data_IF_131647124823
#
_entry.id   IF_131647124823
#
_cell.length_a   1.000
_cell.length_b   1.000
_cell.length_c   1.000
_cell.angle_alpha   90.00
_cell.angle_beta   90.00
_cell.angle_gamma   90.00
#
_symmetry.space_group_name_H-M   'P 1'
#
loop_
_entity.id
_entity.type
_entity.pdbx_description
1 polymer ?
#
# COMPACT_ATOMS: atom_id res chain seq x y z
N UNK A 1 -32.55 24.50 3.65
CA UNK A 1 -34.25 23.09 3.52
C UNK A 1 -33.33 21.88 3.40
N UNK A 2 -34.59 20.74 4.44
CA UNK A 2 -34.11 19.93 4.38
C UNK A 2 -34.05 18.64 3.34
N UNK A 3 -33.50 18.01 3.55
CA UNK A 3 -32.77 16.81 2.26
C UNK A 3 -34.32 16.01 2.41
N UNK A 4 -35.83 15.72 3.08
CA UNK A 4 -36.47 14.97 3.23
C UNK A 4 -37.16 14.63 2.03
N UNK A 5 -37.03 15.17 0.83
CA UNK A 5 -38.02 15.19 -0.08
C UNK A 5 -37.55 14.46 -2.14
N UNK A 6 -36.25 13.36 -1.40
CA UNK A 6 -35.56 12.86 -2.44
C UNK A 6 -36.50 11.02 -1.85
N UNK A 7 -37.18 10.45 -2.60
CA UNK A 7 -37.58 9.37 -2.29
C UNK A 7 -36.62 8.00 -1.82
N UNK A 8 -36.67 6.60 -1.60
CA UNK A 8 -35.63 5.57 -1.24
C UNK A 8 -34.84 5.51 -2.95
N UNK A 9 -34.04 6.44 -2.76
CA UNK A 9 -33.11 5.55 -3.80
C UNK A 9 -32.15 4.12 -2.93
N UNK A 10 -32.13 3.30 -3.35
CA UNK A 10 -31.37 2.05 -3.19
C UNK A 10 -30.06 2.79 -3.29
N UNK A 11 -29.10 2.98 -2.47
CA UNK A 11 -27.88 3.34 -2.11
C UNK A 11 -26.63 2.54 -2.88
N UNK A 12 -26.37 3.00 -3.88
CA UNK A 12 -25.15 1.43 -4.24
C UNK A 12 -24.25 1.48 -3.18
N UNK A 13 -24.40 0.40 -2.60
CA UNK A 13 -23.15 -0.30 -1.43
C UNK A 13 -21.43 0.30 -2.41
N UNK A 14 -21.21 1.23 -1.15
CA UNK A 14 -19.66 1.73 -1.94
C UNK A 14 -18.79 0.91 -2.28
N UNK A 15 -19.26 -0.71 -2.27
CA UNK A 15 -18.16 -1.41 -3.08
C UNK A 15 -18.63 -1.46 -4.70
N UNK A 16 -19.63 -1.07 -5.10
CA UNK A 16 -19.85 -0.77 -6.18
C UNK A 16 -19.58 0.29 -6.66
N UNK A 17 -18.85 0.57 -7.24
CA UNK A 17 -18.00 2.07 -8.01
C UNK A 17 -18.64 1.75 -9.23
N UNK A 18 -19.54 3.28 -10.19
CA UNK A 18 -19.99 2.98 -11.00
C UNK A 18 -18.60 2.50 -12.25
N UNK A 19 -19.21 1.78 -13.18
CA UNK A 19 -17.79 1.43 -13.69
C UNK A 19 -16.69 2.50 -14.52
N UNK A 20 -15.26 2.08 -14.66
CA UNK A 20 -15.02 2.96 -15.20
C UNK A 20 -15.09 3.88 -16.34
N UNK A 21 -15.65 3.00 -17.27
CA UNK A 21 -15.66 2.82 -18.67
C UNK A 21 -17.25 4.25 -18.54
N UNK A 22 -17.83 4.20 -17.77
CA UNK A 22 -19.31 4.85 -17.84
C UNK A 22 -18.98 6.53 -17.47
N UNK A 23 -17.23 6.71 -16.83
CA UNK A 23 -16.65 8.13 -16.66
C UNK A 23 -16.85 8.35 -17.80
N UNK A 24 -17.18 10.06 -17.28
CA UNK A 24 -17.38 11.04 -18.99
C UNK A 24 -15.67 11.31 -19.37
N UNK A 25 -15.94 12.13 -20.61
CA UNK A 25 -14.11 11.94 -20.93
C UNK A 25 -13.13 13.14 -20.68
N UNK A 26 -13.45 14.18 -19.68
CA UNK A 26 -12.79 14.74 -18.46
C UNK A 26 -12.00 13.86 -17.61
N UNK A 27 -12.68 13.25 -17.09
CA UNK A 27 -12.20 12.24 -15.92
C UNK A 27 -11.19 11.12 -16.78
N UNK A 28 -11.48 10.28 -18.20
CA UNK A 28 -10.40 9.86 -18.57
C UNK A 28 -9.02 10.47 -18.96
N UNK A 29 -9.06 12.18 -19.45
CA UNK A 29 -8.08 12.84 -19.93
C UNK A 29 -7.81 13.22 -18.84
N UNK A 30 -7.64 13.02 -17.66
CA UNK A 30 -7.34 13.60 -16.44
C UNK A 30 -6.57 12.05 -15.58
N UNK A 31 -6.86 11.00 -16.10
CA UNK A 31 -6.07 9.84 -15.79
C UNK A 31 -5.19 9.38 -17.03
N UNK A 32 -5.26 9.59 -17.97
CA UNK A 32 -4.06 10.26 -19.03
C UNK A 32 -2.72 11.20 -18.88
N UNK A 33 -3.81 12.28 -18.85
CA UNK A 33 -2.71 13.45 -17.84
C UNK A 33 -1.62 12.63 -16.23
N UNK A 34 -2.47 12.01 -15.48
CA UNK A 34 -1.62 11.26 -14.22
C UNK A 34 -0.63 10.63 -15.35
N UNK A 35 -0.73 9.52 -15.75
CA UNK A 35 0.18 8.77 -16.42
C UNK A 35 1.42 9.02 -17.49
N UNK A 36 0.59 10.62 -18.43
CA UNK A 36 1.99 11.12 -19.35
C UNK A 36 2.41 12.08 -18.85
N UNK A 37 2.04 13.05 -17.74
CA UNK A 37 2.33 14.56 -17.73
C UNK A 37 3.03 13.93 -15.98
N UNK A 38 2.07 13.40 -14.94
CA UNK A 38 2.73 13.42 -13.91
C UNK A 38 3.87 11.64 -13.68
N UNK A 39 3.42 11.26 -14.44
CA UNK A 39 4.13 9.82 -14.55
C UNK A 39 4.34 8.96 -13.26
N UNK A 40 2.81 8.92 -12.93
CA UNK A 40 2.03 8.01 -11.78
C UNK A 40 1.57 6.81 -12.21
N UNK A 41 2.14 5.79 -11.28
CA UNK A 41 2.20 4.28 -11.22
C UNK A 41 1.00 3.84 -11.50
N UNK A 42 0.64 2.83 -12.25
CA UNK A 42 -0.33 2.00 -11.90
C UNK A 42 -1.72 1.92 -11.26
N UNK A 43 -0.82 1.55 -9.75
CA UNK A 43 -1.68 1.51 -8.94
C UNK A 43 -1.94 2.94 -8.24
N UNK A 44 -1.15 3.94 -8.24
CA UNK A 44 -1.84 5.40 -7.86
C UNK A 44 -2.82 6.31 -8.58
N UNK A 45 -3.03 5.68 -10.34
CA UNK A 45 -3.72 5.91 -11.02
C UNK A 45 -5.26 5.04 -10.30
N UNK A 46 -5.19 3.81 -10.45
CA UNK A 46 -6.22 2.93 -10.12
C UNK A 46 -6.90 3.91 -8.69
N UNK A 47 -6.13 4.31 -7.66
CA UNK A 47 -6.72 4.55 -6.84
C UNK A 47 -6.91 5.51 -6.48
N UNK A 48 -6.94 6.47 -8.10
CA UNK A 48 -7.57 8.13 -8.03
C UNK A 48 -9.13 8.05 -8.57
N UNK A 49 -8.82 6.81 -9.83
CA UNK A 49 -9.83 6.42 -10.29
C UNK A 49 -11.25 5.97 -9.00
N UNK A 50 -10.87 5.37 -8.29
CA UNK A 50 -11.55 4.63 -7.41
C UNK A 50 -11.83 6.22 -6.59
N UNK A 51 -11.23 6.74 -6.07
CA UNK A 51 -11.83 7.97 -5.08
C UNK A 51 -12.80 8.77 -5.87
N UNK A 52 -12.16 9.13 -7.13
CA UNK A 52 -13.34 10.22 -7.61
C UNK A 52 -14.84 9.20 -7.90
N UNK A 53 -14.63 8.45 -8.41
CA UNK A 53 -15.88 7.23 -8.66
C UNK A 53 -16.36 6.91 -7.44
N UNK A 54 -16.09 7.77 -6.40
CA UNK A 54 -16.71 7.04 -4.73
C UNK A 54 -17.64 8.56 -4.37
N UNK A 55 -16.98 9.82 -5.00
CA UNK A 55 -17.42 10.69 -4.64
C UNK A 55 -18.43 11.40 -5.19
N UNK A 56 -18.60 10.69 -6.76
CA UNK A 56 -19.65 10.59 -7.68
C UNK A 56 -21.18 9.73 -6.98
N UNK A 57 -20.90 9.04 -5.96
CA UNK A 57 -21.66 7.27 -5.73
C UNK A 57 -22.09 7.86 -4.30
N UNK A 58 -21.46 9.06 -3.27
CA UNK A 58 -21.84 9.89 -2.41
C UNK A 58 -22.49 10.67 -2.71
N UNK A 59 -22.01 11.53 -3.95
CA UNK A 59 -23.01 12.15 -4.47
C UNK A 59 -24.05 12.35 -4.77
N UNK A 60 -24.82 10.88 -5.06
CA UNK A 60 -25.96 10.34 -5.71
C UNK A 60 -26.48 10.86 -6.78
N UNK A 61 -25.18 11.25 -7.76
CA UNK A 61 -24.93 11.37 -9.00
C UNK A 61 -24.90 10.65 -9.77
N UNK A 62 -25.09 10.41 -11.06
CA UNK A 62 -24.94 9.83 -12.52
C UNK A 62 -23.77 9.88 -12.85
N UNK A 63 -22.66 8.62 -13.27
CA UNK A 63 -21.34 9.36 -13.97
C UNK A 63 -21.26 10.16 -14.97
N UNK A 64 -22.23 9.96 -15.51
CA UNK A 64 -22.40 10.93 -16.57
C UNK A 64 -22.49 12.41 -16.68
N UNK A 65 -22.89 12.33 -15.29
CA UNK A 65 -22.92 14.14 -14.38
C UNK A 65 -21.58 14.59 -13.75
N UNK A 66 -20.58 13.36 -14.05
CA UNK A 66 -19.10 14.00 -13.71
C UNK A 66 -18.32 14.84 -14.51
N UNK A 67 -18.34 16.49 -14.45
CA UNK A 67 -17.44 17.62 -15.40
C UNK A 67 -16.16 18.21 -14.19
N UNK A 68 -15.90 19.23 -14.72
CA UNK A 68 -14.57 20.12 -14.33
C UNK A 68 -15.53 21.10 -13.27
N UNK A 69 -16.40 21.11 -12.88
CA UNK A 69 -17.50 22.01 -12.39
C UNK A 69 -18.68 20.98 -11.17
N UNK A 70 -17.69 19.90 -11.37
CA UNK A 70 -18.51 19.02 -9.89
C UNK A 70 -18.69 19.39 -8.65
N UNK A 71 -19.50 19.15 -7.61
CA UNK A 71 -20.76 18.42 -7.70
C UNK A 71 -21.82 19.13 -8.39
N UNK A 72 -21.84 20.17 -9.26
CA UNK A 72 -22.70 20.76 -9.77
C UNK A 72 -23.07 20.08 -10.94
N UNK A 73 -24.69 20.25 -11.37
CA UNK A 73 -24.71 19.81 -12.74
C UNK A 73 -24.78 20.99 -13.62
N UNK A 74 -24.84 20.26 -15.16
CA UNK A 74 -25.16 21.10 -15.78
C UNK A 74 -26.25 21.71 -16.09
N UNK A 75 -27.35 21.49 -15.73
CA UNK A 75 -28.69 22.30 -15.21
C UNK A 75 -28.57 22.86 -14.19
N UNK A 76 -27.46 23.31 -13.93
CA UNK A 76 -27.25 24.18 -12.11
C UNK A 76 -27.42 25.34 -12.42
N UNK A 77 -27.85 26.27 -11.75
CA UNK A 77 -27.47 27.76 -12.19
C UNK A 77 -26.26 28.38 -12.33
N UNK A 78 -25.88 29.16 -12.50
CA UNK A 78 -24.69 30.39 -12.34
C UNK A 78 -24.17 30.46 -10.85
N UNK A 79 -25.11 30.81 -10.13
CA UNK A 79 -25.15 30.52 -8.72
C UNK A 79 -24.91 29.43 -8.15
N UNK A 80 -25.18 28.20 -8.74
CA UNK A 80 -25.16 27.01 -8.29
C UNK A 80 -23.60 26.11 -8.47
N UNK A 81 -23.31 27.02 -9.49
CA UNK A 81 -21.92 26.30 -9.93
C UNK A 81 -20.52 27.35 -9.41
N UNK A 82 -21.15 28.23 -8.77
CA UNK A 82 -20.04 29.15 -7.96
C UNK A 82 -19.14 28.00 -7.24
N UNK A 83 -17.88 28.53 -6.94
CA UNK A 83 -17.27 27.93 -6.35
C UNK A 83 -17.62 27.16 -4.84
N UNK A 84 -17.94 28.68 -4.23
CA UNK A 84 -19.01 28.67 -2.63
C UNK A 84 -19.24 27.49 -2.73
N UNK A 85 -20.72 26.98 -3.75
CA UNK A 85 -21.48 26.04 -3.44
C UNK A 85 -20.70 24.58 -3.40
N UNK A 86 -20.15 24.72 -4.61
CA UNK A 86 -19.25 23.32 -4.89
C UNK A 86 -18.58 23.08 -3.45
N UNK A 87 -17.72 23.76 -2.75
CA UNK A 87 -17.38 23.67 -1.84
C UNK A 87 -18.21 23.28 -0.78
N UNK A 88 -19.00 23.87 -0.55
CA UNK A 88 -20.02 23.20 0.85
C UNK A 88 -20.91 21.90 0.10
N UNK A 89 -21.34 21.39 -0.94
CA UNK A 89 -21.64 20.30 -1.28
C UNK A 89 -20.51 19.13 -1.35
N UNK A 90 -19.16 19.35 -1.55
CA UNK A 90 -18.20 18.43 -1.04
C UNK A 90 -18.21 18.47 0.27
N UNK A 91 -17.89 19.39 1.46
CA UNK A 91 -18.30 19.05 2.58
C UNK A 91 -19.45 18.47 3.19
N UNK A 92 -20.25 18.54 2.52
CA UNK A 92 -21.61 17.47 2.87
C UNK A 92 -21.18 15.96 2.41
N UNK A 93 -20.58 15.89 0.81
CA UNK A 93 -20.37 14.99 0.74
C UNK A 93 -19.23 14.09 1.52
N UNK A 94 -18.22 14.41 1.66
CA UNK A 94 -17.26 13.94 2.49
C UNK A 94 -17.92 13.73 3.74
N UNK A 95 -18.81 14.40 4.40
CA UNK A 95 -18.50 14.57 5.85
C UNK A 95 -20.33 13.43 6.24
N UNK A 96 -20.81 12.94 4.72
CA UNK A 96 -21.45 11.66 4.47
C UNK A 96 -20.89 10.50 4.58
N UNK A 97 -19.82 10.90 3.23
CA UNK A 97 -18.62 9.44 3.37
C UNK A 97 -18.12 9.25 4.61
N UNK A 98 -17.61 10.17 5.71
CA UNK A 98 -17.48 9.67 7.55
C UNK A 98 -18.16 9.29 8.23
N UNK A 99 -19.55 9.60 8.47
CA UNK A 99 -20.51 9.48 8.99
C UNK A 99 -21.39 8.05 8.34
N UNK A 100 -21.61 8.06 6.97
CA UNK A 100 -22.88 7.38 6.87
C UNK A 100 -23.74 6.99 7.81
N UNK A 101 -24.77 7.98 7.94
CA UNK A 101 -25.65 8.83 9.19
C UNK A 101 -26.81 7.56 8.82
N UNK A 102 -27.31 6.95 7.86
CA UNK A 102 -28.07 6.04 7.98
C UNK A 102 -27.48 4.20 7.79
N UNK A 103 -26.70 4.13 7.41
CA UNK A 103 -25.71 2.71 7.45
C UNK A 103 -24.42 2.81 7.91
N UNK A 104 -23.80 2.50 9.32
CA UNK A 104 -23.01 2.23 9.69
C UNK A 104 -21.99 1.82 8.92
N UNK A 105 -22.69 0.36 8.85
CA UNK A 105 -21.18 -0.43 7.93
C UNK A 105 -20.76 0.09 6.17
N UNK A 106 -21.02 0.93 6.26
CA UNK A 106 -20.58 1.76 4.59
C UNK A 106 -19.92 3.08 5.39
N UNK A 107 -19.29 3.38 6.52
CA UNK A 107 -18.04 4.20 6.43
C UNK A 107 -17.00 3.80 6.35
N UNK A 108 -16.59 5.27 5.61
CA UNK A 108 -14.80 5.15 5.00
C UNK A 108 -13.95 5.32 6.31
N UNK A 109 -13.16 4.11 5.81
CA UNK A 109 -11.98 4.61 6.88
C UNK A 109 -11.00 6.07 6.62
N UNK A 110 -10.71 6.54 7.95
CA UNK A 110 -9.66 7.74 7.31
C UNK A 110 -8.80 7.93 6.22
N UNK A 111 -8.31 6.90 6.30
CA UNK A 111 -7.29 6.83 5.29
C UNK A 111 -7.55 6.85 3.74
N UNK A 112 -8.98 5.95 3.62
CA UNK A 112 -9.65 5.82 2.23
C UNK A 112 -10.25 7.49 1.95
N UNK A 113 -9.82 8.06 3.10
CA UNK A 113 -11.12 9.91 2.99
C UNK A 113 -9.55 10.47 2.56
N UNK A 114 -8.59 10.47 3.03
CA UNK A 114 -7.74 11.12 2.54
C UNK A 114 -6.95 11.02 1.04
N UNK A 115 -7.27 9.93 0.97
CA UNK A 115 -6.63 9.68 -0.64
C UNK A 115 -7.92 9.84 -1.42
N UNK A 116 -9.35 10.10 -1.17
CA UNK A 116 -10.25 10.43 -1.83
C UNK A 116 -9.76 12.21 -2.02
N UNK A 117 -9.64 12.71 -1.28
CA UNK A 117 -9.20 14.46 -0.96
C UNK A 117 -8.17 14.89 -2.00
N UNK A 118 -7.00 13.64 -2.05
CA UNK A 118 -5.63 13.82 -2.62
C UNK A 118 -5.99 13.53 -4.27
N UNK A 119 -6.85 12.75 -4.45
CA UNK A 119 -7.11 12.49 -5.66
C UNK A 119 -8.59 13.94 -6.33
N UNK A 120 -8.96 14.17 -5.44
CA UNK A 120 -9.86 15.73 -5.68
C UNK A 120 -9.09 16.63 -5.81
N UNK A 121 -7.89 16.61 -4.85
CA UNK A 121 -6.71 17.57 -4.83
C UNK A 121 -6.33 17.47 -6.80
N UNK A 122 -5.76 16.46 -7.16
CA UNK A 122 -5.06 16.38 -8.49
C UNK A 122 -6.32 16.32 -9.41
N UNK A 123 -7.25 16.30 -9.20
CA UNK A 123 -8.46 16.36 -10.30
C UNK A 123 -8.38 18.18 -10.43
N UNK A 124 -8.90 18.61 -9.17
CA UNK A 124 -8.92 20.37 -9.55
C UNK A 124 -7.68 20.34 -10.14
N UNK A 125 -6.52 20.34 -9.52
CA UNK A 125 -5.42 20.64 -10.20
C UNK A 125 -5.09 20.42 -11.83
N UNK A 126 -5.52 19.11 -12.25
CA UNK A 126 -5.78 19.05 -13.94
C UNK A 126 -6.20 20.40 -14.17
N UNK A 127 -7.91 20.63 -13.97
CA UNK A 127 -8.91 21.17 -14.15
C UNK A 127 -8.27 23.00 -14.61
N UNK A 128 -7.97 23.02 -13.36
CA UNK A 128 -7.03 24.27 -13.30
C UNK A 128 -6.00 25.12 -14.23
N UNK A 129 -5.22 24.15 -14.23
CA UNK A 129 -4.13 23.86 -15.52
C UNK A 129 -4.10 23.65 -17.37
N UNK A 130 -5.22 23.55 -16.84
CA UNK A 130 -5.96 23.43 -18.22
C UNK A 130 -7.19 24.24 -18.52
N UNK A 131 -7.51 24.92 -17.78
CA UNK A 131 -8.22 26.04 -17.82
C UNK A 131 -9.82 25.66 -17.85
N UNK A 132 -10.15 24.53 -17.33
CA UNK A 132 -11.16 24.14 -17.52
C UNK A 132 -12.04 25.24 -16.73
N UNK A 133 -11.59 25.47 -15.76
CA UNK A 133 -12.28 25.79 -14.61
C UNK A 133 -11.85 27.33 -14.08
N UNK A 134 -13.03 28.47 -13.73
CA UNK A 134 -12.00 29.73 -13.36
C UNK A 134 -11.76 30.14 -11.75
N UNK A 135 -12.47 28.58 -11.08
CA UNK A 135 -11.41 28.45 -9.68
C UNK A 135 -12.00 26.71 -9.33
N UNK A 136 -11.30 26.77 -8.21
CA UNK A 136 -11.50 24.82 -7.48
C UNK A 136 -11.71 25.56 -6.18
N UNK A 137 -12.35 24.52 -5.67
CA UNK A 137 -13.16 24.37 -4.28
C UNK A 137 -11.06 24.01 -3.56
N UNK A 138 -11.26 24.62 -2.45
CA UNK A 138 -10.52 24.37 -1.25
C UNK A 138 -10.58 23.45 -0.53
N UNK A 139 -9.99 22.07 -1.38
CA UNK A 139 -9.82 20.69 -0.22
C UNK A 139 -9.33 20.43 0.80
N UNK A 140 -8.21 21.53 1.17
CA UNK A 140 -7.55 21.41 2.32
C UNK A 140 -8.44 22.21 3.27
N UNK A 141 -9.30 23.00 3.18
CA UNK A 141 -10.59 23.53 3.64
C UNK A 141 -11.34 22.27 4.26
N UNK A 142 -11.75 21.61 3.13
CA UNK A 142 -12.43 20.12 2.84
C UNK A 142 -12.20 19.52 4.47
N UNK A 143 -11.01 18.88 4.43
CA UNK A 143 -9.94 17.87 5.24
C UNK A 143 -10.36 18.57 6.82
N UNK A 144 -10.00 20.29 6.96
CA UNK A 144 -10.00 20.66 8.42
C UNK A 144 -11.29 20.64 8.64
N UNK A 145 -12.79 20.61 8.14
CA UNK A 145 -14.22 20.93 8.55
C UNK A 145 -13.95 19.38 8.90
N UNK A 146 -13.77 18.54 7.86
CA UNK A 146 -14.03 16.77 8.36
C UNK A 146 -13.61 16.10 9.46
N UNK A 147 -12.65 17.24 10.10
CA UNK A 147 -11.74 16.32 10.94
C UNK A 147 -11.44 14.98 10.51
N UNK A 148 -11.01 14.95 9.36
CA UNK A 148 -10.09 13.81 9.19
C UNK A 148 -8.73 13.81 10.09
N UNK A 149 -8.73 13.90 11.00
CA UNK A 149 -7.26 13.77 12.04
C UNK A 149 -6.94 12.20 11.71
N UNK A 150 -5.87 11.93 11.57
CA UNK A 150 -5.37 10.67 11.05
C UNK A 150 -5.10 9.79 12.38
N UNK A 151 -6.03 9.28 12.53
CA UNK A 151 -6.36 8.27 13.75
C UNK A 151 -4.92 7.52 13.74
N UNK A 152 -3.88 7.24 14.65
CA UNK A 152 -2.84 7.24 15.35
C UNK A 152 -2.90 5.85 15.97
N UNK A 153 -3.89 5.08 15.10
CA UNK A 153 -3.90 3.42 15.54
C UNK A 153 -2.78 3.03 15.85
N UNK A 154 -2.32 2.67 17.40
CA UNK A 154 -1.04 1.68 17.51
C UNK A 154 -0.84 0.98 16.08
N UNK A 155 0.65 1.16 16.03
CA UNK A 155 1.11 0.08 15.05
C UNK A 155 1.51 -1.18 15.18
N UNK A 156 0.46 -2.08 14.21
CA UNK A 156 0.15 -3.75 14.68
C UNK A 156 2.14 -3.96 13.97
N UNK A 157 2.53 -4.88 14.83
CA UNK A 157 3.74 -5.26 14.58
C UNK A 157 3.43 -6.57 15.47
N UNK A 158 4.49 -7.60 15.37
CA UNK A 158 4.81 -8.96 16.37
C UNK A 158 5.48 -8.63 17.63
N UNK A 159 4.96 -9.36 18.50
CA UNK A 159 5.75 -9.31 20.08
C UNK A 159 7.02 -10.12 19.84
N UNK A 160 7.71 -10.10 20.86
CA UNK A 160 9.11 -11.41 20.54
C UNK A 160 8.24 -12.92 20.63
N UNK A 161 7.61 -12.74 21.18
CA UNK A 161 6.93 -14.27 21.82
C UNK A 161 5.51 -14.73 20.25
N UNK A 162 5.40 -13.86 19.83
CA UNK A 162 4.47 -14.33 18.31
C UNK A 162 5.35 -14.43 17.50
N UNK A 163 6.52 -14.23 17.18
CA UNK A 163 7.53 -13.70 15.79
C UNK A 163 7.98 -15.21 16.38
N UNK A 164 8.11 -15.20 17.89
CA UNK A 164 9.29 -16.95 17.84
C UNK A 164 8.26 -18.08 17.32
N UNK A 165 7.11 -17.94 17.66
CA UNK A 165 5.75 -18.87 17.28
C UNK A 165 5.17 -18.39 15.71
N UNK A 166 5.76 -17.79 15.16
CA UNK A 166 5.57 -17.73 13.54
C UNK A 166 6.84 -18.14 12.91
N UNK A 167 8.27 -17.95 13.48
CA UNK A 167 9.56 -18.61 12.94
C UNK A 167 9.36 -20.53 13.24
N UNK A 168 8.99 -20.68 14.59
CA UNK A 168 8.59 -22.51 14.48
C UNK A 168 7.96 -22.76 13.66
N UNK A 169 6.19 -22.04 13.57
CA UNK A 169 5.43 -23.11 12.62
C UNK A 169 6.16 -22.62 11.26
N UNK A 170 6.69 -21.71 10.88
CA UNK A 170 7.15 -21.39 9.45
C UNK A 170 8.19 -22.90 9.20
N UNK A 171 8.88 -22.64 9.94
CA UNK A 171 9.80 -24.29 9.92
C UNK A 171 9.38 -25.41 10.37
N UNK A 172 7.99 -25.69 10.83
CA UNK A 172 7.37 -26.92 10.95
C UNK A 172 6.83 -27.72 8.92
N UNK A 173 7.02 -29.17 8.93
CA UNK A 173 6.52 -29.86 7.89
C UNK A 173 5.02 -30.29 7.98
N UNK A 174 4.99 -29.48 9.50
CA UNK A 174 3.20 -30.37 9.74
C UNK A 174 1.91 -29.04 8.68
N UNK A 175 2.11 -28.40 7.63
CA UNK A 175 1.31 -27.84 7.12
C UNK A 175 0.57 -28.66 6.23
N UNK A 176 -1.09 -28.71 6.97
CA UNK A 176 -1.80 -29.40 6.22
C UNK A 176 -2.29 -28.45 4.97
N UNK A 177 -1.89 -27.63 5.20
CA UNK A 177 -2.31 -26.69 3.78
C UNK A 177 -1.08 -26.84 2.76
N UNK A 178 -1.90 -26.66 1.76
CA UNK A 178 -0.71 -26.76 0.39
C UNK A 178 -0.43 -25.65 -0.23
N UNK A 179 -0.49 -24.87 0.72
CA UNK A 179 0.38 -23.00 0.44
C UNK A 179 1.93 -22.95 0.74
N UNK A 180 1.92 -24.54 2.26
CA UNK A 180 3.02 -24.07 3.01
C UNK A 180 4.32 -24.91 2.42
N UNK A 181 5.84 -24.12 3.13
CA UNK A 181 6.86 -24.77 2.49
C UNK A 181 7.64 -24.43 2.76
N UNK A 182 7.88 -25.50 4.40
CA UNK A 182 8.66 -24.82 5.32
C UNK A 182 10.48 -24.41 5.38
N UNK A 183 10.82 -24.67 4.40
CA UNK A 183 12.09 -23.81 3.95
C UNK A 183 12.09 -22.78 3.60
N UNK A 184 10.84 -22.59 2.68
CA UNK A 184 10.85 -21.40 1.63
C UNK A 184 10.15 -20.11 3.37
N UNK A 185 8.85 -20.86 3.58
CA UNK A 185 8.19 -20.08 4.63
C UNK A 185 8.74 -19.19 5.45
N UNK A 186 10.04 -20.29 6.40
CA UNK A 186 10.99 -19.88 7.48
C UNK A 186 11.79 -18.31 6.91
N UNK A 187 12.27 -18.65 5.42
CA UNK A 187 12.92 -17.82 4.77
C UNK A 187 12.26 -16.21 4.12
N UNK A 188 11.28 -16.57 4.18
CA UNK A 188 10.46 -15.34 3.51
C UNK A 188 10.01 -14.41 4.87
N UNK A 189 9.47 -15.41 6.05
CA UNK A 189 9.32 -14.73 7.20
C UNK A 189 11.13 -13.80 7.89
N UNK A 190 11.83 -14.45 7.94
CA UNK A 190 12.80 -14.01 8.18
C UNK A 190 13.62 -12.85 7.30
N UNK A 191 13.09 -12.52 5.74
CA UNK A 191 13.48 -11.48 4.80
C UNK A 191 12.04 -10.59 5.25
N UNK A 192 11.23 -10.64 5.91
CA UNK A 192 9.96 -9.85 5.95
C UNK A 192 10.27 -9.29 7.36
N UNK A 193 10.59 -9.98 8.49
CA UNK A 193 10.60 -9.65 9.45
C UNK A 193 12.25 -9.20 10.33
N UNK A 194 13.11 -9.84 9.42
CA UNK A 194 14.41 -8.95 9.99
C UNK A 194 14.78 -7.59 8.65
N UNK A 195 14.81 -8.06 8.01
CA UNK A 195 14.94 -7.52 6.73
C UNK A 195 14.40 -6.18 6.17
N UNK A 196 13.06 -5.96 6.68
CA UNK A 196 11.85 -4.92 7.07
C UNK A 196 11.48 -4.74 5.05
N UNK A 197 11.57 -5.79 4.18
CA UNK A 197 10.77 -5.69 2.98
C UNK A 197 9.72 -5.61 2.96
N UNK A 198 9.39 -4.57 2.33
CA UNK A 198 7.65 -4.23 1.37
C UNK A 198 7.39 -6.00 0.93
N UNK A 199 5.98 -6.23 0.64
CA UNK A 199 5.33 -7.17 0.04
C UNK A 199 5.88 -7.10 -1.25
N UNK A 200 5.36 -5.66 -2.18
CA UNK A 200 6.43 -5.75 -3.39
C UNK A 200 7.78 -6.28 -3.25
N UNK A 201 8.74 -5.80 -2.58
CA UNK A 201 9.95 -5.89 -2.75
C UNK A 201 10.62 -7.24 -2.64
N UNK A 202 9.55 -8.25 -1.36
CA UNK A 202 10.04 -9.50 -1.45
C UNK A 202 9.20 -10.56 -2.87
N UNK A 203 8.40 -10.10 -3.45
CA UNK A 203 7.84 -10.76 -4.46
C UNK A 203 8.93 -10.34 -5.86
N UNK A 204 8.98 -9.40 -5.92
CA UNK A 204 9.97 -8.71 -6.92
C UNK A 204 11.19 -8.91 -7.08
N UNK A 205 11.94 -9.72 -5.81
CA UNK A 205 13.32 -10.06 -5.06
C UNK A 205 13.94 -11.58 -6.52
N UNK A 206 15.40 -10.77 -6.87
CA UNK A 206 15.92 -12.19 -7.98
C UNK A 206 16.65 -12.43 -6.89
N UNK A 207 17.44 -14.03 -7.34
CA UNK A 207 18.65 -14.06 -6.90
C UNK A 207 19.91 -13.93 -7.17
N UNK A 208 20.08 -12.96 -8.11
CA UNK A 208 21.09 -11.83 -8.02
C UNK A 208 21.24 -10.41 -7.12
N UNK A 209 20.21 -10.21 -6.01
CA UNK A 209 19.85 -9.12 -6.13
C UNK A 209 20.86 -9.50 -4.44
N UNK A 210 21.16 -10.61 -4.35
CA UNK A 210 22.28 -11.40 -3.31
C UNK A 210 23.43 -11.43 -3.60
N UNK A 211 24.35 -10.84 -3.03
CA UNK A 211 26.00 -11.10 -3.40
C UNK A 211 26.64 -10.53 -2.47
N UNK A 212 28.03 -11.19 -2.47
CA UNK A 212 28.98 -10.97 -1.64
C UNK A 212 29.76 -9.91 -1.73
N UNK A 213 29.84 -8.50 -0.83
CA UNK A 213 30.73 -7.47 -0.98
C UNK A 213 31.79 -7.34 -0.05
N UNK A 214 32.52 -6.68 -0.27
CA UNK A 214 33.60 -5.78 1.16
C UNK A 214 32.59 -4.70 1.29
N UNK A 215 31.97 -4.28 2.44
CA UNK A 215 31.07 -3.32 3.18
C UNK A 215 32.52 -2.56 3.21
N UNK A 216 32.84 -1.14 3.09
CA UNK A 216 33.37 0.26 3.31
C UNK A 216 32.95 0.24 4.33
N UNK A 217 33.83 0.91 5.67
CA UNK A 217 33.36 1.17 7.04
C UNK A 217 32.42 2.61 6.73
N UNK A 218 31.02 2.04 7.48
CA UNK A 218 30.00 2.99 7.54
C UNK A 218 29.44 2.74 8.82
N UNK A 219 29.43 1.90 9.63
CA UNK A 219 29.12 2.14 11.25
C UNK A 219 30.28 1.34 12.31
N UNK A 220 31.21 2.40 13.18
CA UNK A 220 32.15 2.13 14.28
C UNK A 220 31.64 0.66 15.30
N UNK A 221 31.84 -0.06 14.68
CA UNK A 221 31.68 -1.45 14.97
C UNK A 221 33.02 -2.10 14.85
N UNK A 222 33.99 -1.73 15.70
CA UNK A 222 34.89 -2.25 15.28
C UNK A 222 35.16 -4.05 16.26
N UNK A 223 36.11 -4.47 14.61
CA UNK A 223 36.06 -5.83 14.61
C UNK A 223 35.21 -6.57 13.49
N UNK A 224 36.05 -5.45 11.91
CA UNK A 224 35.61 -6.50 10.21
C UNK A 224 36.24 -7.01 10.37
N UNK A 225 35.85 -8.36 10.06
CA UNK A 225 36.34 -9.67 9.20
C UNK A 225 36.89 -9.56 7.95
N UNK A 226 38.13 -9.61 7.81
CA UNK A 226 38.59 -9.48 5.96
C UNK A 226 37.70 -10.41 5.11
N UNK A 227 36.54 -11.13 5.50
CA UNK A 227 35.52 -11.84 5.08
C UNK A 227 34.04 -10.64 4.42
N UNK A 228 33.79 -10.93 3.07
CA UNK A 228 33.32 -9.90 2.58
C UNK A 228 31.46 -10.87 2.68
N UNK A 229 30.78 -9.52 2.77
CA UNK A 229 29.46 -10.00 3.77
C UNK A 229 28.46 -10.33 2.64
N UNK A 230 27.60 -11.22 2.79
CA UNK A 230 26.32 -10.95 2.41
C UNK A 230 25.31 -9.70 2.10
N UNK A 231 25.46 -8.94 0.87
CA UNK A 231 24.33 -7.96 0.93
C UNK A 231 23.41 -8.32 0.16
N UNK A 232 22.23 -7.69 0.51
CA UNK A 232 20.94 -7.62 -0.57
C UNK A 232 20.55 -5.95 -1.02
N UNK A 233 20.74 -6.35 -2.53
CA UNK A 233 20.21 -4.58 -3.32
C UNK A 233 18.91 -4.86 -3.77
N UNK A 234 18.37 -4.44 -2.08
CA UNK A 234 16.49 -3.97 -2.80
C UNK A 234 16.08 -2.79 -3.65
N UNK A 235 15.72 -3.19 -4.69
CA UNK A 235 15.12 -2.21 -5.53
C UNK A 235 13.61 -1.90 -5.18
N UNK A 236 13.70 -0.62 -4.63
CA UNK A 236 12.33 -0.08 -4.22
C UNK A 236 11.69 0.83 -5.34
N UNK A 237 10.77 1.75 -5.08
CA UNK A 237 9.81 2.69 -5.75
C UNK A 237 10.41 3.33 -5.81
N UNK A 238 10.26 3.94 -7.51
CA UNK A 238 10.83 4.96 -7.98
C UNK A 238 12.21 5.04 -8.40
N UNK A 239 13.00 3.55 -8.41
CA UNK A 239 14.21 2.82 -8.90
C UNK A 239 15.24 3.50 -7.83
N UNK A 240 14.33 3.84 -6.68
CA UNK A 240 16.05 3.99 -5.91
C UNK A 240 16.56 2.66 -5.39
N UNK A 241 17.47 2.21 -5.14
CA UNK A 241 17.96 1.26 -4.56
C UNK A 241 19.11 1.52 -3.16
N UNK A 242 18.49 0.70 -2.27
CA UNK A 242 18.91 0.23 -0.92
C UNK A 242 19.57 -0.62 -0.68
N UNK A 243 21.34 -0.83 0.04
CA UNK A 243 21.99 -1.82 0.01
C UNK A 243 21.77 -2.65 1.81
N UNK A 244 21.33 -3.37 1.93
CA UNK A 244 20.68 -4.02 3.42
C UNK A 244 21.55 -5.23 3.58
N UNK A 245 22.98 -5.09 4.75
CA UNK A 245 23.61 -6.38 5.43
C UNK A 245 22.84 -7.57 5.66
N UNK A 246 22.65 -8.69 5.15
CA UNK A 246 22.62 -9.97 5.00
C UNK A 246 22.80 -10.81 6.31
N UNK A 247 22.52 -11.41 7.54
CA UNK A 247 23.22 -11.73 8.61
C UNK A 247 23.25 -13.43 7.91
N UNK A 248 24.32 -14.51 8.84
CA UNK A 248 24.46 -15.75 7.51
C UNK A 248 23.36 -16.46 8.89
N UNK A 249 22.64 -15.83 9.34
CA UNK A 249 21.08 -17.08 9.66
C UNK A 249 20.27 -17.18 8.61
N UNK A 250 19.99 -15.71 8.01
CA UNK A 250 19.08 -15.76 6.96
C UNK A 250 19.62 -15.86 6.02
N UNK A 251 21.11 -16.12 5.62
CA UNK A 251 22.09 -16.76 4.28
C UNK A 251 21.43 -18.51 4.12
N UNK A 252 21.69 -18.84 5.69
CA UNK A 252 21.24 -20.46 5.95
C UNK A 252 19.70 -20.63 5.42
N UNK A 253 18.75 -19.89 6.30
CA UNK A 253 17.65 -20.32 5.64
C UNK A 253 17.14 -19.80 4.29
N UNK A 254 17.65 -19.02 3.24
CA UNK A 254 17.55 -18.91 1.98
C UNK A 254 18.23 -20.02 1.32
N UNK A 255 19.59 -20.49 1.68
CA UNK A 255 20.14 -21.56 1.28
C UNK A 255 19.83 -22.90 1.45
N UNK A 256 18.64 -22.72 2.36
CA UNK A 256 17.96 -24.52 2.55
C UNK A 256 16.90 -24.39 1.86
N UNK A 257 16.02 -23.16 1.31
CA UNK A 257 15.13 -22.65 0.44
C UNK A 257 15.77 -23.07 -1.02
N UNK A 258 16.64 -22.42 -1.92
CA UNK A 258 17.24 -22.36 -2.78
C UNK A 258 17.40 -23.85 -3.32
N UNK A 259 17.93 -24.53 -2.13
CA UNK A 259 18.40 -25.68 -2.74
C UNK A 259 17.09 -26.79 -2.61
N UNK A 260 15.91 -26.68 -1.96
CA UNK A 260 15.09 -27.36 -2.24
C UNK A 260 14.14 -27.02 -3.66
N UNK A 261 13.90 -25.45 -3.87
CA UNK A 261 13.59 -25.08 -5.07
C UNK A 261 14.94 -25.29 -5.93
N UNK A 262 15.82 -25.85 -5.86
CA UNK A 262 16.61 -26.21 -6.96
C UNK A 262 16.82 -27.13 -7.26
N UNK A 263 15.97 -28.40 -6.60
CA UNK A 263 15.83 -30.05 -6.69
C UNK A 263 14.30 -29.78 -7.40
N UNK A 264 13.37 -29.03 -6.82
CA UNK A 264 12.41 -29.27 -7.60
C UNK A 264 11.52 -28.52 -8.85
N UNK A 265 12.27 -27.50 -9.15
CA UNK A 265 12.40 -26.47 -10.28
C UNK A 265 13.55 -26.42 -11.32
N UNK A 266 14.52 -26.75 -10.89
CA UNK A 266 15.97 -26.49 -10.98
C UNK A 266 16.94 -25.52 -11.13
N UNK A 267 17.91 -25.08 -11.55
CA UNK A 267 19.32 -24.36 -10.82
C UNK A 267 18.76 -23.39 -11.62
N UNK A 268 18.61 -22.23 -10.65
CA UNK A 268 18.49 -20.73 -10.97
C UNK A 268 19.44 -20.14 -11.94
N UNK A 269 18.76 -19.16 -12.45
CA UNK A 269 19.23 -18.08 -13.16
C UNK A 269 19.46 -16.87 -12.67
N UNK A 270 19.96 -15.70 -12.96
CA UNK A 270 20.17 -14.24 -13.01
C UNK A 270 18.76 -13.84 -13.36
N UNK A 271 17.98 -12.62 -12.46
CA UNK A 271 16.60 -12.34 -13.14
C UNK A 271 15.63 -13.36 -12.18
N UNK A 272 15.69 -14.32 -12.08
CA UNK A 272 14.96 -15.57 -11.49
C UNK A 272 14.90 -14.99 -10.07
N UNK A 273 13.17 -15.15 -10.01
CA UNK A 273 12.45 -14.89 -8.53
C UNK A 273 12.77 -15.73 -7.57
N UNK A 274 13.50 -14.91 -6.00
CA UNK A 274 14.04 -15.42 -5.38
C UNK A 274 13.45 -16.63 -4.48
N UNK A 275 11.83 -15.81 -4.30
CA UNK A 275 10.77 -16.85 -3.80
C UNK A 275 9.72 -17.11 -5.08
N UNK A 276 8.93 -18.61 -4.80
CA UNK A 276 8.34 -19.22 -5.44
C UNK A 276 7.41 -20.13 -4.89
N UNK A 277 5.65 -20.02 -5.62
CA UNK A 277 5.03 -20.33 -5.01
C UNK A 277 5.45 -22.33 -5.41
N UNK A 278 4.25 -23.10 -4.94
CA UNK A 278 4.68 -24.75 -4.80
C UNK A 278 4.31 -25.31 -6.14
N UNK A 279 3.60 -24.36 -6.89
CA UNK A 279 3.57 -24.78 -8.74
C UNK A 279 4.77 -24.19 -9.45
N UNK A 280 5.81 -23.35 -8.74
CA UNK A 280 6.86 -23.10 -9.68
C UNK A 280 6.22 -21.58 -10.19
N UNK A 281 5.19 -20.84 -9.88
CA UNK A 281 4.90 -19.54 -10.24
C UNK A 281 5.38 -18.31 -9.14
N UNK A 282 5.82 -17.27 -10.17
CA UNK A 282 5.85 -15.89 -9.28
C UNK A 282 5.17 -15.80 -7.67
N UNK A 283 5.30 -15.17 -6.86
CA UNK A 283 4.27 -14.87 -6.09
C UNK A 283 3.59 -13.57 -6.64
N UNK A 284 2.32 -13.63 -6.70
CA UNK A 284 1.48 -12.62 -6.36
C UNK A 284 0.83 -12.18 -4.91
N UNK A 285 0.63 -10.83 -4.93
CA UNK A 285 0.43 -9.94 -3.55
C UNK A 285 -0.82 -10.80 -3.03
N UNK A 286 -1.84 -11.06 -3.79
CA UNK A 286 -2.79 -12.08 -3.11
C UNK A 286 -2.41 -13.19 -2.62
N UNK A 287 -1.10 -13.90 -3.07
CA UNK A 287 -0.64 -15.36 -2.75
C UNK A 287 0.19 -15.17 -1.47
N UNK A 288 0.89 -14.24 -1.34
CA UNK A 288 2.09 -13.63 -0.19
C UNK A 288 1.07 -13.13 0.77
N UNK A 289 -0.23 -12.31 1.01
CA UNK A 289 -1.41 -12.47 1.85
C UNK A 289 -1.87 -13.42 2.59
N UNK A 290 -2.61 -14.07 1.46
CA UNK A 290 -2.89 -15.80 1.48
C UNK A 290 -2.10 -16.39 2.22
N UNK A 291 -0.43 -16.56 1.73
CA UNK A 291 0.03 -17.25 2.48
C UNK A 291 0.46 -17.09 4.18
N UNK A 292 0.28 -15.79 4.02
CA UNK A 292 1.00 -15.32 5.40
C UNK A 292 -0.11 -15.50 7.08
N UNK A 293 -0.66 -15.42 6.26
CA UNK A 293 -2.11 -15.49 6.81
C UNK A 293 -2.49 -16.71 7.29
N UNK A 294 -2.18 -17.76 6.54
CA UNK A 294 -1.95 -19.21 6.93
C UNK A 294 -1.19 -19.48 7.99
N UNK A 295 0.44 -19.02 7.66
CA UNK A 295 0.84 -18.90 8.74
C UNK A 295 0.93 -18.49 10.24
N UNK A 296 -0.18 -17.38 9.58
CA UNK A 296 -0.29 -16.64 11.39
C UNK A 296 -1.16 -17.39 12.30
N UNK A 297 -2.27 -18.32 11.57
CA UNK A 297 -3.50 -18.98 11.82
C UNK A 297 -2.86 -20.36 12.78
N UNK A 298 -1.83 -20.74 11.46
CA UNK A 298 -1.26 -22.14 12.22
C UNK A 298 -0.34 -21.52 13.38
N UNK A 299 0.05 -20.63 13.48
CA UNK A 299 0.76 -20.38 14.44
C UNK A 299 0.03 -19.60 16.05
N UNK A 300 -1.13 -19.70 15.61
CA UNK A 300 -1.95 -19.23 16.79
C UNK A 300 -1.67 -17.59 17.32
N UNK A 301 -1.34 -16.90 16.07
CA UNK A 301 -1.15 -15.73 16.60
C UNK A 301 -2.16 -14.57 16.00
N UNK A 302 -1.91 -13.83 16.35
CA UNK A 302 -3.18 -12.38 15.27
C UNK A 302 -2.98 -12.55 13.68
N UNK A 303 -4.15 -12.24 13.48
CA UNK A 303 -3.78 -12.14 12.03
C UNK A 303 -3.10 -10.80 12.15
N UNK A 304 -1.99 -10.49 11.50
CA UNK A 304 -1.23 -9.21 10.97
C UNK A 304 -0.89 -9.23 9.75
N UNK A 305 -0.62 -8.20 9.57
CA UNK A 305 -0.60 -8.05 8.07
C UNK A 305 1.06 -8.18 7.66
N UNK A 306 1.01 -8.55 5.98
CA UNK A 306 2.72 -8.31 6.12
C UNK A 306 3.53 -6.46 6.03
N UNK A 307 2.73 -5.23 6.43
CA UNK A 307 3.20 -4.63 6.92
C UNK A 307 3.56 -4.44 8.36
N UNK A 308 3.37 -5.66 9.23
CA UNK A 308 3.51 -5.38 10.37
C UNK A 308 4.94 -6.30 10.74
N UNK A 309 4.92 -7.21 9.80
CA UNK A 309 6.22 -8.05 9.40
C UNK A 309 7.34 -6.84 9.52
N UNK A 310 7.28 -5.77 8.76
CA UNK A 310 8.25 -4.71 8.46
C UNK A 310 8.30 -4.14 9.80
N UNK A 311 7.03 -3.57 10.26
CA UNK A 311 7.11 -2.33 11.27
C UNK A 311 7.65 -3.44 12.62
N UNK A 312 8.04 -5.23 12.60
CA UNK A 312 8.79 -5.63 13.83
C UNK A 312 10.07 -5.21 13.44
N UNK A 313 10.59 -5.56 12.52
CA UNK A 313 11.81 -4.74 11.86
C UNK A 313 12.58 -3.60 12.75
N UNK A 314 11.56 -2.44 12.54
CA UNK A 314 12.00 -1.27 12.73
C UNK A 314 11.88 -1.17 14.07
N UNK A 315 10.78 -1.26 15.22
CA UNK A 315 10.76 -1.78 16.16
C UNK A 315 11.84 -2.47 17.13
N UNK A 316 12.42 -3.58 16.50
CA UNK A 316 13.33 -4.54 16.67
C UNK A 316 14.59 -3.49 16.75
N UNK A 317 15.17 -2.87 15.88
CA UNK A 317 15.93 -1.89 15.64
C UNK A 317 15.77 -0.73 16.67
N UNK A 318 15.14 -0.21 16.72
CA UNK A 318 14.38 1.03 17.67
C UNK A 318 15.17 0.33 18.96
N UNK A 319 14.49 -0.72 19.39
CA UNK A 319 14.93 -1.49 20.58
C UNK A 319 16.31 -1.75 21.05
N UNK A 320 17.19 -1.97 19.93
CA UNK A 320 18.96 -1.92 19.76
C UNK A 320 19.45 -0.51 20.00
N UNK A 321 18.66 0.65 20.00
CA UNK A 321 19.16 1.74 20.22
C UNK A 321 19.82 2.22 18.78
N UNK A 322 19.16 1.48 17.43
CA UNK A 322 20.03 2.12 16.10
C UNK A 322 19.08 3.84 16.37
N UNK A 323 19.82 4.25 15.74
CA UNK A 323 19.01 6.21 15.24
C UNK A 323 18.36 6.05 14.39
N UNK A 324 17.12 6.44 14.36
CA UNK A 324 16.01 7.05 13.40
C UNK A 324 16.04 6.73 12.34
N UNK A 325 17.34 7.87 11.95
CA UNK A 325 17.88 7.93 10.67
C UNK A 325 18.29 6.76 10.05
N UNK A 326 19.42 5.99 10.28
CA UNK A 326 19.47 4.98 10.17
C UNK A 326 18.33 3.65 9.75
N UNK A 327 17.45 3.51 10.81
CA UNK A 327 16.43 3.02 10.43
C UNK A 327 15.31 3.07 9.17
N UNK A 328 15.30 4.82 9.15
CA UNK A 328 14.54 4.99 7.70
C UNK A 328 15.28 4.68 6.61
N UNK A 329 16.90 5.11 6.55
CA UNK A 329 17.71 3.98 5.52
C UNK A 329 17.05 2.77 5.31
N UNK A 330 17.20 2.01 6.24
CA UNK A 330 17.44 0.77 6.07
C UNK A 330 15.78 0.17 6.14
N UNK A 331 14.78 0.42 6.39
CA UNK A 331 13.54 0.56 5.66
C UNK A 331 13.36 1.29 4.41
N UNK A 332 13.89 2.48 4.13
CA UNK A 332 13.87 3.18 2.69
C UNK A 332 12.84 4.08 2.56
N UNK A 333 12.49 4.55 3.71
CA UNK A 333 11.46 5.79 4.25
C UNK A 333 11.97 6.95 3.44
N UNK A 334 10.89 7.08 2.26
CA UNK A 334 11.22 8.43 1.09
C UNK A 334 10.96 9.91 1.82
N UNK A 335 11.11 10.15 3.23
CA UNK A 335 10.93 10.41 3.84
C UNK A 335 11.54 10.86 5.42
N UNK A 336 12.72 11.42 5.13
CA UNK A 336 13.26 12.15 6.22
C UNK A 336 13.11 13.45 6.28
N UNK A 337 12.33 14.16 6.58
CA UNK A 337 11.94 15.61 6.83
C UNK A 337 11.16 15.76 8.07
#
# INVERSE_FOLDING_TARGET
VSLKLLGGLDIPLHRDLPPEEEMPAVFHAWLQWLRVREGKPPNTIRAYSQAVRRIVTYAGMEPASFHETFPATKDDTAEKRSVENRQARLIDIVGEMLRSVYDKSQRMSKATINQTLAALTSYYDYCALNYLVEGVPDVKRIRKIAKVDVDQADPSYYRVEDLERLYQTAAKEEGRRRVRWPTRDLAMVAFLAVMGLRASELIDAEIDWLSRQRLEERAGLDGVSDRPNWVMEVRGKGGRIRRLPVSPEIMKANNRWQAERAKRFGRTKEGDPLFLQNNGAPFTYRRLLWWLHTVNEDAGVRDHSLHALRHTAGVTLASYGVPAHEIAKFMGHSSIV
#
